data_IF_926972186721
#
_entry.id   IF_926972186721
#
_cell.length_a   1.000
_cell.length_b   1.000
_cell.length_c   1.000
_cell.angle_alpha   90.00
_cell.angle_beta   90.00
_cell.angle_gamma   90.00
#
_symmetry.space_group_name_H-M   'P 1'
#
loop_
_entity.id
_entity.type
_entity.pdbx_description
1 polymer ?
#
# COMPACT_ATOMS: atom_id res chain seq x y z
N UNK A 1 15.34 23.89 15.28
CA UNK A 1 14.42 22.73 15.31
C UNK A 1 14.04 21.27 16.13
N UNK A 2 15.10 20.59 15.44
CA UNK A 2 15.56 19.20 16.38
C UNK A 2 16.71 19.36 17.77
N UNK A 3 17.35 20.60 17.68
CA UNK A 3 17.74 20.72 18.78
C UNK A 3 17.38 21.13 20.16
N UNK A 4 15.40 21.77 19.76
CA UNK A 4 15.03 22.13 20.92
C UNK A 4 13.90 21.06 21.24
N UNK A 5 13.62 20.13 20.91
CA UNK A 5 12.95 19.32 20.76
C UNK A 5 14.15 17.97 21.94
N UNK A 6 15.32 18.11 21.65
CA UNK A 6 16.50 17.37 21.79
C UNK A 6 17.01 17.83 23.90
N UNK A 7 16.50 19.21 23.89
CA UNK A 7 16.47 19.86 25.07
C UNK A 7 15.14 19.62 25.62
N UNK A 8 14.28 19.30 25.23
CA UNK A 8 12.77 19.27 25.96
C UNK A 8 13.10 18.32 26.75
N UNK A 9 13.45 17.11 25.49
CA UNK A 9 13.39 15.43 26.00
C UNK A 9 14.26 15.50 27.08
N UNK A 10 15.35 15.94 27.29
CA UNK A 10 16.81 16.20 28.10
C UNK A 10 16.24 17.02 29.70
N UNK A 11 15.65 17.53 29.67
CA UNK A 11 14.99 18.31 30.80
C UNK A 11 13.87 17.25 31.62
N UNK A 12 13.27 16.91 30.79
CA UNK A 12 11.98 15.48 31.46
C UNK A 12 12.76 14.52 31.53
N UNK A 13 13.82 14.05 30.98
CA UNK A 13 14.61 12.90 31.37
C UNK A 13 15.60 13.27 32.69
N UNK A 14 15.89 14.64 32.84
CA UNK A 14 16.24 14.48 34.35
C UNK A 14 15.63 15.27 35.37
N UNK A 15 14.28 15.19 35.22
CA UNK A 15 13.45 15.42 36.19
C UNK A 15 12.76 14.14 36.47
N UNK A 16 12.69 13.30 35.39
CA UNK A 16 12.36 11.83 35.95
C UNK A 16 13.58 11.19 36.22
N UNK A 17 14.65 11.31 36.42
CA UNK A 17 15.75 10.66 36.84
C UNK A 17 15.82 10.92 38.21
N UNK A 18 15.47 12.49 38.35
CA UNK A 18 15.59 12.54 40.66
C UNK A 18 14.39 12.40 40.78
N UNK A 19 13.02 11.91 40.36
CA UNK A 19 11.70 11.29 41.23
C UNK A 19 12.17 9.85 41.08
N UNK A 20 12.76 9.12 39.81
CA UNK A 20 12.66 7.83 39.64
C UNK A 20 14.42 7.43 38.74
N UNK A 21 15.23 7.28 39.80
CA UNK A 21 16.68 7.24 39.17
C UNK A 21 16.81 5.91 38.29
N UNK A 22 18.00 6.50 37.10
CA UNK A 22 18.23 6.11 36.37
C UNK A 22 19.32 5.05 36.29
N UNK A 23 18.81 3.81 35.45
CA UNK A 23 20.13 2.82 35.15
C UNK A 23 19.21 2.04 34.12
N UNK A 24 19.28 2.69 32.73
CA UNK A 24 19.70 2.04 31.35
C UNK A 24 21.24 1.60 31.60
N UNK A 25 21.95 0.87 31.99
CA UNK A 25 23.79 0.34 31.88
C UNK A 25 23.95 -0.72 32.74
N UNK A 26 24.43 -1.31 31.78
CA UNK A 26 25.10 -2.91 32.19
C UNK A 26 24.93 -3.22 33.66
N UNK A 27 24.15 -3.51 34.11
CA UNK A 27 24.07 -3.60 35.41
C UNK A 27 23.33 -4.96 36.05
N UNK A 28 23.84 -6.00 36.58
CA UNK A 28 22.98 -7.12 37.08
C UNK A 28 22.04 -6.88 37.91
N UNK A 29 20.98 -6.87 37.40
CA UNK A 29 19.72 -6.60 37.54
C UNK A 29 19.09 -7.59 38.31
N UNK A 30 19.29 -7.16 39.89
CA UNK A 30 18.76 -7.94 40.82
C UNK A 30 17.28 -8.50 40.62
N UNK A 31 17.39 -9.84 40.08
CA UNK A 31 16.09 -10.44 39.79
C UNK A 31 15.08 -10.52 41.23
N UNK A 32 13.71 -10.41 40.84
CA UNK A 32 13.25 -10.31 41.88
C UNK A 32 13.25 -12.10 42.17
N UNK A 33 13.15 -12.15 43.44
CA UNK A 33 13.77 -14.16 44.14
C UNK A 33 12.33 -14.63 44.58
N UNK A 34 11.32 -14.61 43.63
CA UNK A 34 10.32 -15.43 43.56
C UNK A 34 10.37 -16.64 42.53
N UNK A 35 10.40 -17.39 42.89
CA UNK A 35 9.81 -18.85 42.03
C UNK A 35 8.98 -18.54 40.55
N UNK A 36 8.01 -17.95 40.98
CA UNK A 36 7.03 -17.45 40.40
C UNK A 36 7.83 -16.45 38.93
N UNK A 37 8.31 -15.46 39.45
CA UNK A 37 8.86 -14.33 38.69
C UNK A 37 10.43 -14.91 37.48
N UNK A 38 10.73 -16.12 38.29
CA UNK A 38 12.15 -16.83 37.57
C UNK A 38 11.32 -17.69 36.37
N UNK A 39 10.52 -18.20 36.78
CA UNK A 39 9.67 -18.94 35.83
C UNK A 39 9.04 -17.95 34.62
N UNK A 40 8.12 -16.63 34.87
CA UNK A 40 7.95 -16.18 33.81
C UNK A 40 8.95 -15.49 33.11
N UNK A 41 10.17 -15.14 33.98
CA UNK A 41 11.56 -14.56 32.95
C UNK A 41 12.30 -16.00 31.91
N UNK A 42 12.17 -17.00 32.17
CA UNK A 42 11.96 -18.00 31.44
C UNK A 42 11.45 -18.06 30.06
N UNK A 43 10.30 -18.24 30.71
CA UNK A 43 8.94 -18.20 29.17
C UNK A 43 9.25 -16.92 28.30
N UNK A 44 9.29 -15.78 29.31
CA UNK A 44 9.43 -14.40 28.03
C UNK A 44 10.61 -14.41 27.54
N UNK A 45 11.86 -15.22 27.76
CA UNK A 45 13.06 -15.47 26.85
C UNK A 45 13.01 -16.78 26.29
N UNK A 46 12.02 -17.53 26.35
CA UNK A 46 12.01 -18.64 25.23
C UNK A 46 11.07 -17.77 23.87
N UNK A 47 10.07 -17.50 24.18
CA UNK A 47 8.82 -16.40 23.18
C UNK A 47 10.28 -15.66 22.61
N UNK A 48 10.72 -14.38 23.28
CA UNK A 48 11.63 -13.73 22.62
C UNK A 48 13.10 -14.11 21.71
N UNK A 49 13.31 -15.64 22.13
CA UNK A 49 13.98 -16.68 21.52
C UNK A 49 13.60 -16.92 19.93
N UNK A 50 12.30 -17.18 20.17
CA UNK A 50 11.37 -17.25 18.67
C UNK A 50 11.45 -17.37 17.53
N UNK A 51 13.05 -17.10 16.90
CA UNK A 51 13.29 -16.35 15.87
C UNK A 51 12.53 -17.06 14.29
N UNK A 52 11.82 -17.98 14.56
CA UNK A 52 10.85 -18.52 13.42
C UNK A 52 9.66 -17.44 13.26
N UNK A 53 8.84 -17.58 14.17
CA UNK A 53 7.88 -16.42 14.11
C UNK A 53 8.15 -15.13 14.05
N UNK A 54 9.35 -14.56 14.43
CA UNK A 54 9.63 -13.20 13.44
C UNK A 54 9.99 -13.59 12.27
N UNK A 55 10.72 -14.22 11.82
CA UNK A 55 11.03 -14.72 10.25
C UNK A 55 9.68 -14.71 9.30
N UNK A 56 8.46 -15.84 9.73
CA UNK A 56 7.28 -15.88 8.99
C UNK A 56 6.82 -14.82 9.56
N UNK A 57 6.57 -13.50 10.31
CA UNK A 57 6.10 -12.22 10.46
C UNK A 57 6.51 -11.36 9.28
N UNK A 58 7.93 -11.67 8.97
CA UNK A 58 8.87 -11.07 8.07
C UNK A 58 8.11 -11.11 6.50
N UNK A 59 8.44 -12.40 6.54
CA UNK A 59 7.92 -13.03 5.06
C UNK A 59 6.59 -12.63 4.63
N UNK A 60 5.64 -12.71 5.36
CA UNK A 60 4.44 -12.51 5.46
C UNK A 60 4.34 -11.03 5.20
N UNK A 61 4.55 -10.20 5.88
CA UNK A 61 4.34 -8.81 6.04
C UNK A 61 5.04 -8.24 4.58
N UNK A 62 6.53 -9.16 4.25
CA UNK A 62 6.47 -8.61 2.90
C UNK A 62 5.66 -8.81 1.66
N UNK A 63 5.48 -9.92 2.06
CA UNK A 63 4.50 -10.90 0.52
C UNK A 63 2.72 -10.10 0.82
N UNK A 64 2.71 -9.52 1.79
CA UNK A 64 1.38 -9.11 1.94
C UNK A 64 1.67 -6.89 1.20
N UNK A 65 3.00 -6.63 1.41
CA UNK A 65 3.12 -5.64 0.59
C UNK A 65 3.58 -5.37 -0.29
N UNK A 66 4.12 -6.66 -0.86
CA UNK A 66 4.08 -7.01 -2.52
C UNK A 66 2.76 -7.41 -3.25
N UNK A 67 2.02 -8.05 -2.80
CA UNK A 67 0.53 -8.05 -3.47
C UNK A 67 -0.22 -6.29 -3.12
N UNK A 68 -0.07 -6.07 -2.27
CA UNK A 68 -0.77 -4.86 -2.56
C UNK A 68 0.25 -3.66 -3.56
N UNK A 69 1.22 -3.30 -4.14
CA UNK A 69 1.80 -3.14 -4.99
C UNK A 69 1.12 -3.55 -6.27
N UNK A 70 1.61 -5.01 -6.46
CA UNK A 70 0.79 -5.32 -7.45
C UNK A 70 -0.23 -5.26 -8.20
N UNK A 71 -1.22 -5.21 -6.76
CA UNK A 71 -2.78 -4.43 -6.59
C UNK A 71 -2.83 -3.51 -7.62
N UNK A 72 -2.15 -2.33 -7.11
CA UNK A 72 -1.93 -0.63 -7.29
C UNK A 72 -1.31 -0.96 -8.86
N UNK A 73 -0.70 -1.52 -9.13
CA UNK A 73 -0.35 -1.32 -10.48
C UNK A 73 -1.07 -1.84 -11.61
N UNK A 74 -1.80 -3.09 -11.23
CA UNK A 74 -2.56 -3.65 -12.38
C UNK A 74 -4.23 -2.76 -12.30
N UNK A 75 -4.67 -2.45 -11.32
CA UNK A 75 -5.38 -1.82 -11.30
C UNK A 75 -5.32 -0.12 -12.57
N UNK A 76 -4.27 0.08 -11.73
CA UNK A 76 -3.62 1.61 -12.71
C UNK A 76 -3.38 1.34 -14.55
N UNK A 77 -2.83 0.04 -14.50
CA UNK A 77 -2.64 -0.46 -16.09
C UNK A 77 -4.10 -0.79 -16.79
N UNK A 78 -4.76 -1.12 -15.80
CA UNK A 78 -6.01 -1.44 -16.47
C UNK A 78 -6.93 -0.23 -16.76
N UNK A 79 -6.92 0.58 -15.37
CA UNK A 79 -7.35 1.63 -15.67
C UNK A 79 -7.44 2.55 -16.68
N UNK A 80 -5.53 2.97 -16.90
CA UNK A 80 -5.68 3.14 -18.13
C UNK A 80 -6.17 2.82 -19.71
N UNK A 81 -6.02 1.33 -19.61
CA UNK A 81 -6.71 0.98 -20.81
C UNK A 81 -7.96 0.71 -20.92
N UNK A 82 -8.53 0.50 -20.03
CA UNK A 82 -10.13 0.81 -20.33
C UNK A 82 -10.31 2.37 -20.22
N UNK A 83 -9.85 3.31 -19.81
CA UNK A 83 -10.06 5.07 -20.05
C UNK A 83 -9.84 4.99 -21.81
N UNK A 84 -8.71 4.74 -22.20
CA UNK A 84 -8.45 4.56 -23.79
C UNK A 84 -9.27 4.07 -24.99
N UNK A 85 -9.80 2.92 -24.12
CA UNK A 85 -11.24 2.32 -24.60
C UNK A 85 -12.39 3.13 -25.03
N UNK A 86 -12.58 4.06 -23.46
CA UNK A 86 -13.79 4.29 -23.46
C UNK A 86 -13.79 5.63 -24.29
N UNK A 87 -12.48 6.55 -24.35
CA UNK A 87 -12.26 7.60 -24.83
C UNK A 87 -12.31 7.14 -26.59
N UNK A 88 -12.15 5.79 -27.02
CA UNK A 88 -12.17 5.79 -28.36
C UNK A 88 -13.19 5.58 -28.84
N UNK A 89 -14.42 5.17 -27.79
CA UNK A 89 -16.16 5.08 -28.06
C UNK A 89 -16.82 6.13 -28.20
N UNK A 90 -16.15 6.67 -26.89
CA UNK A 90 -16.81 8.12 -26.83
C UNK A 90 -16.89 9.29 -28.09
N UNK A 91 -15.51 8.92 -28.74
CA UNK A 91 -15.11 9.48 -29.80
C UNK A 91 -15.91 8.96 -31.30
N UNK A 92 -15.82 8.08 -31.51
CA UNK A 92 -17.07 7.05 -32.31
C UNK A 92 -17.84 7.57 -32.40
N UNK A 93 -19.11 7.08 -31.31
CA UNK A 93 -19.82 7.79 -31.07
C UNK A 93 -21.08 9.63 -31.04
N UNK A 94 -19.38 10.07 -30.81
CA UNK A 94 -19.91 11.56 -31.11
C UNK A 94 -19.26 11.98 -32.65
N UNK A 95 -19.06 11.05 -33.64
CA UNK A 95 -18.61 11.61 -34.91
C UNK A 95 -20.03 11.09 -35.62
N UNK A 96 -20.27 9.60 -35.22
CA UNK A 96 -21.65 9.11 -36.02
C UNK A 96 -22.75 10.08 -35.95
N UNK A 97 -23.06 10.61 -34.67
CA UNK A 97 -24.36 11.89 -34.28
C UNK A 97 -23.81 12.98 -34.95
N UNK A 98 -22.75 13.10 -35.75
CA UNK A 98 -22.24 14.60 -36.19
C UNK A 98 -22.78 14.44 -37.80
N UNK A 99 -22.77 13.19 -37.95
CA UNK A 99 -23.19 12.56 -39.63
C UNK A 99 -21.70 12.49 -40.47
N UNK A 100 -20.70 12.13 -39.66
CA UNK A 100 -19.20 11.63 -40.88
C UNK A 100 -19.27 10.54 -40.72
N UNK A 101 -18.76 10.14 -42.24
CA UNK A 101 -18.97 8.99 -43.40
C UNK A 101 -18.60 7.63 -41.96
N UNK A 102 -19.11 6.88 -42.38
CA UNK A 102 -18.27 5.17 -41.75
C UNK A 102 -17.04 5.22 -42.23
N UNK A 103 -16.59 5.18 -43.42
CA UNK A 103 -15.04 4.82 -43.77
C UNK A 103 -14.37 6.60 -43.25
N UNK A 104 -14.60 7.14 -42.93
CA UNK A 104 -13.48 8.34 -42.29
C UNK A 104 -13.09 8.27 -40.69
N UNK A 105 -14.56 7.67 -40.28
CA UNK A 105 -14.63 7.43 -38.99
C UNK A 105 -13.09 6.21 -38.47
N UNK A 106 -13.71 5.40 -39.32
CA UNK A 106 -12.82 4.09 -39.57
C UNK A 106 -11.05 4.16 -39.52
N UNK A 107 -11.21 5.12 -40.54
CA UNK A 107 -9.20 5.34 -40.47
C UNK A 107 -9.02 6.58 -39.61
N UNK A 108 -10.23 7.06 -38.99
CA UNK A 108 -9.70 8.07 -37.54
C UNK A 108 -9.50 7.15 -36.11
N UNK A 109 -10.30 6.44 -36.29
CA UNK A 109 -10.59 5.36 -35.38
C UNK A 109 -9.15 4.10 -34.72
N UNK A 110 -8.70 3.66 -36.30
CA UNK A 110 -7.97 2.82 -36.54
C UNK A 110 -8.59 1.63 -36.49
N UNK A 111 -9.99 1.37 -36.48
CA UNK A 111 -10.91 0.42 -36.65
C UNK A 111 -11.72 -0.04 -37.80
N UNK A 112 -12.17 -1.89 -37.97
CA UNK A 112 -12.83 -1.41 -38.69
C UNK A 112 -14.13 -1.36 -39.10
N UNK A 113 -14.71 -0.87 -40.28
CA UNK A 113 -15.74 -0.71 -40.97
C UNK A 113 -16.84 -0.81 -40.03
N UNK A 114 -16.94 -2.67 -40.23
CA UNK A 114 -17.75 -3.55 -39.49
C UNK A 114 -18.02 -2.69 -38.63
N UNK A 115 -17.15 -2.88 -37.41
CA UNK A 115 -17.04 -2.37 -35.74
C UNK A 115 -18.07 -1.57 -35.87
N UNK A 116 -17.65 0.06 -36.69
CA UNK A 116 -18.83 1.12 -36.54
C UNK A 116 -19.92 0.85 -36.99
N UNK A 117 -20.46 0.10 -38.20
CA UNK A 117 -21.29 -0.32 -38.17
C UNK A 117 -22.63 -0.75 -37.16
N UNK A 118 -21.95 -1.67 -36.91
CA UNK A 118 -22.40 -2.67 -35.61
C UNK A 118 -22.65 -1.36 -34.11
N UNK A 119 -21.69 -0.57 -34.14
CA UNK A 119 -22.17 0.23 -32.94
C UNK A 119 -22.90 1.35 -33.30
N UNK A 120 -23.11 1.72 -34.64
CA UNK A 120 -24.25 2.51 -34.87
C UNK A 120 -25.71 2.00 -34.88
N UNK A 121 -26.17 0.72 -35.58
CA UNK A 121 -27.00 -0.01 -35.68
C UNK A 121 -27.39 -0.72 -33.96
N UNK A 122 -26.64 -0.79 -33.12
CA UNK A 122 -26.88 -0.82 -31.46
C UNK A 122 -27.42 0.54 -30.85
N UNK A 123 -26.42 1.76 -31.17
CA UNK A 123 -26.52 2.85 -30.77
C UNK A 123 -28.30 3.82 -31.33
N UNK A 124 -28.89 2.70 -32.08
CA UNK A 124 -30.01 3.94 -33.41
C UNK A 124 -29.31 4.76 -34.15
N UNK A 125 -28.10 4.80 -34.21
CA UNK A 125 -27.37 6.15 -35.44
C UNK A 125 -27.05 5.80 -36.70
N UNK A 126 -27.36 4.88 -36.85
CA UNK A 126 -27.17 4.09 -38.36
C UNK A 126 -28.50 3.13 -38.99
#
# INVERSE_FOLDING_TARGET
MQDEVRGAVKVTARRWTRIYGRSCGTSMEKRPKGAFVQALDTEVKAIKQHKETRREYMTLAMELKRQRQFGREEGREEGREEGRQEERLKMILAMLRKGFSVESIAECAQTSVEYIMELGKKNHLL
#
